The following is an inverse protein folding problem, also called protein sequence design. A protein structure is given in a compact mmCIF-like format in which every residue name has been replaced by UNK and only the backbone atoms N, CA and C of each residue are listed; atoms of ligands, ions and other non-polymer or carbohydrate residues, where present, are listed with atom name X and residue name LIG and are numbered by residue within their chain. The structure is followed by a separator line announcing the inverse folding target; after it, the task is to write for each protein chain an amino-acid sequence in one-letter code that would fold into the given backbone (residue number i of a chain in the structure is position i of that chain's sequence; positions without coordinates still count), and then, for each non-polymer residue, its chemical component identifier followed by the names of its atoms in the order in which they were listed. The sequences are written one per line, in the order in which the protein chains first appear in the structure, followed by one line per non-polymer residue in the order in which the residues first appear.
data_IF_566365249530
#
_entry.id   IF_566365249530
#
_cell.length_a   1.000
_cell.length_b   1.000
_cell.length_c   1.000
_cell.angle_alpha   90.00
_cell.angle_beta   90.00
_cell.angle_gamma   90.00
#
_symmetry.space_group_name_H-M   'P 1'
#
loop_
_entity.id
_entity.type
_entity.pdbx_description
1 polymer ?
#
# COMPACT_ATOMS: atom_id res chain seq x y z
N UNK A 1 27.58 42.08 33.97
CA UNK A 1 27.06 41.22 32.41
C UNK A 1 26.99 39.83 32.62
N UNK A 2 25.60 39.41 32.81
CA UNK A 2 25.12 38.11 33.17
C UNK A 2 25.15 37.16 31.77
N UNK A 3 26.10 36.04 31.99
CA UNK A 3 27.03 35.00 31.30
C UNK A 3 25.84 33.55 31.82
N UNK A 4 24.24 33.97 31.46
CA UNK A 4 23.50 33.14 31.70
C UNK A 4 22.32 32.55 30.32
N UNK A 5 22.98 31.54 30.00
CA UNK A 5 21.54 30.86 29.12
C UNK A 5 22.24 30.39 27.98
N UNK A 6 23.06 30.25 27.79
CA UNK A 6 23.35 29.18 26.25
C UNK A 6 23.52 27.37 26.46
N UNK A 7 23.28 26.90 28.14
CA UNK A 7 23.31 25.15 28.19
C UNK A 7 21.93 24.57 27.82
N UNK A 8 20.99 25.80 27.88
CA UNK A 8 19.53 25.67 27.74
C UNK A 8 19.34 25.65 26.07
N UNK A 9 19.81 25.89 25.31
CA UNK A 9 19.52 26.65 23.83
C UNK A 9 19.36 25.07 23.62
N UNK A 10 21.02 24.62 23.77
CA UNK A 10 21.40 23.20 23.11
C UNK A 10 20.28 21.89 23.47
N UNK A 11 19.68 22.13 24.44
CA UNK A 11 18.65 20.79 24.88
C UNK A 11 17.81 20.89 24.12
N UNK A 12 17.08 22.49 23.83
CA UNK A 12 15.35 22.39 23.35
C UNK A 12 15.81 22.04 21.53
N UNK A 13 16.82 23.10 21.41
CA UNK A 13 17.06 22.53 19.91
C UNK A 13 16.82 21.10 19.00
N UNK A 14 17.50 20.18 20.47
CA UNK A 14 17.62 18.95 20.03
C UNK A 14 15.92 18.02 20.52
N UNK A 15 15.36 18.47 20.97
CA UNK A 15 13.95 18.51 21.83
C UNK A 15 13.10 18.90 20.09
N UNK A 16 13.59 20.15 19.35
CA UNK A 16 12.82 20.60 18.83
C UNK A 16 12.89 19.71 17.44
N UNK A 17 14.20 18.97 16.94
CA UNK A 17 14.46 17.97 16.42
C UNK A 17 13.46 16.41 16.43
N UNK A 18 13.15 16.16 17.63
CA UNK A 18 12.05 14.63 17.83
C UNK A 18 11.04 15.03 17.24
N UNK A 19 10.02 15.91 16.86
CA UNK A 19 8.58 15.51 15.63
C UNK A 19 9.27 15.68 14.35
N UNK A 20 10.65 16.08 14.01
CA UNK A 20 10.75 15.83 12.53
C UNK A 20 11.22 14.93 12.04
N UNK A 21 12.01 14.02 13.10
CA UNK A 21 12.14 12.51 13.00
C UNK A 21 11.31 11.68 12.93
N UNK A 22 10.11 11.99 13.89
CA UNK A 22 8.74 11.30 13.65
C UNK A 22 8.57 11.12 12.64
N UNK A 23 8.24 12.54 11.69
CA UNK A 23 7.61 13.02 10.65
C UNK A 23 8.05 11.78 9.68
N UNK A 24 9.34 11.65 9.48
CA UNK A 24 10.35 10.97 8.56
C UNK A 24 10.08 9.57 8.82
N UNK A 25 9.86 9.12 10.44
CA UNK A 25 9.49 7.67 10.42
C UNK A 25 8.53 7.64 10.00
N UNK A 26 7.44 8.22 10.02
CA UNK A 26 6.44 8.38 9.17
C UNK A 26 5.96 7.84 8.45
N UNK A 27 6.59 8.58 7.24
CA UNK A 27 6.92 8.52 5.71
C UNK A 27 7.46 7.41 5.20
N UNK A 28 9.05 7.02 6.27
CA UNK A 28 9.23 5.82 5.34
C UNK A 28 8.50 4.45 5.93
N UNK A 29 7.60 4.46 7.15
CA UNK A 29 6.19 3.53 7.20
C UNK A 29 5.77 3.80 6.22
N UNK A 30 5.39 4.75 5.73
CA UNK A 30 3.97 4.87 4.46
C UNK A 30 4.52 4.62 3.44
N UNK A 31 6.04 4.61 3.18
CA UNK A 31 6.30 4.22 1.93
C UNK A 31 6.63 2.98 1.50
N UNK A 32 6.78 1.68 2.90
CA UNK A 32 6.83 0.53 3.35
C UNK A 32 5.36 -0.21 3.10
N UNK A 33 4.24 0.76 3.67
CA UNK A 33 2.69 -0.10 3.65
C UNK A 33 2.14 0.54 2.02
N UNK A 34 2.71 0.82 1.49
CA UNK A 34 2.53 1.34 0.20
C UNK A 34 2.85 0.45 -1.09
N UNK A 35 4.81 0.01 -1.00
CA UNK A 35 5.41 -1.08 -1.30
C UNK A 35 4.72 -2.13 -0.96
N UNK A 36 4.73 -2.50 -0.40
CA UNK A 36 3.69 -3.71 0.12
C UNK A 36 2.79 -4.04 -0.27
N UNK A 37 1.60 -2.92 -0.24
CA UNK A 37 -0.08 -3.28 -0.73
C UNK A 37 0.52 -3.41 -2.53
N UNK A 38 1.64 -2.76 -3.05
CA UNK A 38 1.86 -2.66 -4.49
C UNK A 38 2.20 -4.21 -4.93
N UNK A 39 2.95 -5.01 -4.20
CA UNK A 39 3.75 -5.96 -4.09
C UNK A 39 2.21 -7.13 -4.11
N UNK A 40 1.74 -6.79 -3.46
CA UNK A 40 0.26 -7.91 -3.03
C UNK A 40 -1.08 -7.98 -4.33
N UNK A 41 -0.53 -6.28 -4.70
CA UNK A 41 -1.55 -6.52 -5.46
C UNK A 41 -1.37 -7.16 -6.56
N UNK A 42 -0.12 -6.86 -7.28
CA UNK A 42 0.55 -7.48 -8.62
C UNK A 42 0.23 -9.27 -8.22
N UNK A 43 0.72 -9.85 -7.57
CA UNK A 43 0.12 -10.79 -7.12
C UNK A 43 -1.17 -11.57 -7.26
N UNK A 44 -1.87 -10.65 -6.52
CA UNK A 44 -3.41 -11.00 -6.22
C UNK A 44 -4.15 -10.89 -7.68
N UNK A 45 -3.47 -10.04 -8.80
CA UNK A 45 -3.93 -9.27 -9.70
C UNK A 45 -3.85 -11.11 -11.30
N UNK A 46 -2.97 -11.55 -10.72
CA UNK A 46 -2.20 -12.66 -11.34
C UNK A 46 -2.76 -13.88 -11.41
N UNK A 47 -3.68 -13.86 -9.67
CA UNK A 47 -3.90 -14.95 -9.20
C UNK A 47 -5.48 -15.11 -9.92
N UNK A 48 -5.96 -13.97 -9.85
CA UNK A 48 -7.52 -13.61 -10.35
C UNK A 48 -7.31 -13.99 -11.97
N UNK A 49 -6.60 -13.50 -12.50
CA UNK A 49 -6.08 -13.76 -14.51
C UNK A 49 -6.11 -15.35 -14.61
N UNK A 50 -5.33 -15.88 -13.15
CA UNK A 50 -5.45 -17.26 -13.91
C UNK A 50 -6.95 -18.30 -13.43
N UNK A 51 -7.19 -17.72 -12.87
CA UNK A 51 -8.56 -18.23 -11.90
C UNK A 51 -9.91 -17.89 -13.15
N UNK A 52 -9.48 -16.82 -13.44
CA UNK A 52 -10.56 -16.24 -14.68
C UNK A 52 -10.09 -17.46 -16.23
N UNK A 53 -9.09 -17.27 -16.35
CA UNK A 53 -8.36 -18.22 -17.34
C UNK A 53 -9.07 -19.85 -17.31
N UNK A 54 -9.01 -19.97 -16.15
CA UNK A 54 -9.77 -21.93 -15.91
C UNK A 54 -10.85 -21.80 -15.82
N UNK A 55 -11.83 -20.20 -15.83
CA UNK A 55 -13.26 -20.36 -15.55
C UNK A 55 -13.67 -20.17 -14.58
N UNK A 56 -13.10 -19.74 -12.99
CA UNK A 56 -13.28 -19.84 -11.92
C UNK A 56 -13.28 -18.15 -11.58
N UNK A 57 -13.85 -18.16 -10.40
CA UNK A 57 -14.16 -16.25 -9.86
C UNK A 57 -13.25 -15.66 -9.81
N UNK A 58 -12.77 -14.88 -10.50
CA UNK A 58 -11.87 -14.28 -10.00
C UNK A 58 -11.90 -13.36 -9.25
N UNK A 59 -12.48 -12.85 -8.40
CA UNK A 59 -12.57 -12.18 -7.12
C UNK A 59 -12.70 -12.85 -6.09
N UNK A 60 -13.02 -14.27 -5.99
CA UNK A 60 -12.20 -15.12 -5.09
C UNK A 60 -11.25 -15.25 -4.73
N UNK A 61 -10.45 -15.53 -6.06
CA UNK A 61 -9.36 -15.74 -5.72
C UNK A 61 -8.20 -14.51 -5.80
N UNK A 62 -8.54 -12.68 -6.42
CA UNK A 62 -8.04 -11.94 -5.72
C UNK A 62 -8.10 -11.94 -4.05
N UNK A 63 -9.68 -12.15 -3.41
CA UNK A 63 -9.37 -11.77 -2.42
C UNK A 63 -9.08 -13.12 -1.18
N UNK A 64 -8.71 -14.24 -1.79
CA UNK A 64 -7.76 -15.36 -1.16
C UNK A 64 -6.08 -15.31 -1.52
N UNK A 65 -5.79 -14.26 -2.20
CA UNK A 65 -4.30 -13.97 -2.59
C UNK A 65 -3.86 -12.78 -1.92
N UNK A 66 -4.87 -11.52 -1.44
CA UNK A 66 -4.66 -10.42 -0.60
C UNK A 66 -4.30 -10.68 0.79
N UNK A 67 -3.48 -10.55 1.57
CA UNK A 67 -2.70 -10.75 2.99
C UNK A 67 -3.84 -10.07 3.73
N UNK A 68 -4.43 -10.66 5.22
CA UNK A 68 -5.60 -10.60 5.74
C UNK A 68 -5.51 -9.02 6.40
N UNK A 69 -4.55 -7.80 6.06
CA UNK A 69 -4.33 -6.75 6.64
C UNK A 69 -5.05 -5.52 5.31
N UNK A 70 -5.32 -6.19 4.19
CA UNK A 70 -5.43 -5.68 2.73
C UNK A 70 -6.75 -6.02 2.58
N UNK A 71 -7.64 -5.16 1.70
CA UNK A 71 -8.50 -5.53 1.20
C UNK A 71 -9.02 -4.85 -0.31
N UNK A 72 -9.48 -5.99 -1.36
CA UNK A 72 -9.66 -5.25 -2.46
C UNK A 72 -10.94 -4.27 -2.77
N UNK A 73 -10.78 -3.10 -2.71
CA UNK A 73 -11.91 -2.50 -2.43
C UNK A 73 -12.66 -2.42 -4.15
N UNK A 74 -12.70 -3.08 -5.33
CA UNK A 74 -12.91 -3.44 -6.46
C UNK A 74 -12.00 -4.69 -6.92
N UNK A 75 -12.81 -5.18 -7.96
CA UNK A 75 -12.33 -6.13 -8.99
C UNK A 75 -13.36 -6.35 -9.95
N UNK A 76 -12.43 -5.81 -10.52
CA UNK A 76 -13.85 -5.60 -12.32
C UNK A 76 -12.64 -6.55 -12.83
N UNK A 77 -13.66 -7.27 -14.03
CA UNK A 77 -13.06 -8.41 -15.17
C UNK A 77 -13.90 -7.69 -16.56
N UNK A 78 -12.57 -7.26 -17.21
CA UNK A 78 -12.86 -6.56 -18.72
C UNK A 78 -12.64 -7.50 -19.86
N UNK A 79 -13.39 -9.18 -20.11
CA UNK A 79 -13.02 -9.82 -21.37
C UNK A 79 -11.72 -11.22 -20.71
N UNK A 80 -10.75 -11.20 -21.06
CA UNK A 80 -9.85 -11.80 -20.75
C UNK A 80 -8.90 -10.70 -19.32
N UNK A 81 -8.91 -9.79 -19.19
CA UNK A 81 -8.66 -8.39 -17.99
C UNK A 81 -9.09 -8.91 -16.78
N UNK A 82 -8.04 -8.87 -15.83
CA UNK A 82 -8.81 -8.80 -14.51
C UNK A 82 -7.93 -7.60 -13.99
N UNK A 83 -8.79 -6.48 -13.46
CA UNK A 83 -8.38 -4.77 -12.93
C UNK A 83 -8.90 -5.41 -11.66
N UNK A 84 -7.92 -4.78 -10.23
CA UNK A 84 -7.91 -4.62 -9.10
C UNK A 84 -7.88 -3.43 -8.09
N UNK A 85 -8.66 -2.53 -7.30
CA UNK A 85 -8.36 -1.53 -6.77
C UNK A 85 -7.96 -2.14 -5.38
N UNK A 86 -7.25 -1.98 -4.91
CA UNK A 86 -6.62 -1.70 -3.55
C UNK A 86 -6.32 -1.37 -2.81
N UNK A 87 -6.40 -0.46 -1.03
CA UNK A 87 -6.70 0.54 -0.60
C UNK A 87 -5.55 0.87 0.00
N UNK A 88 -4.23 1.32 0.52
CA UNK A 88 -2.92 1.17 1.08
C UNK A 88 -3.39 1.92 2.62
N UNK A 89 -3.15 1.09 3.53
CA UNK A 89 -3.18 1.17 4.92
C UNK A 89 -2.59 2.24 5.09
N UNK A 90 -2.87 3.59 6.22
CA UNK A 90 -3.05 5.15 6.28
C UNK A 90 -2.62 5.21 7.94
N UNK A 91 -1.75 6.16 7.90
CA UNK A 91 -1.97 7.30 9.01
C UNK A 91 -3.43 8.23 8.62
N UNK A 92 -4.37 8.87 10.05
CA UNK A 92 -5.25 9.74 9.46
C UNK A 92 -4.91 11.34 8.69
N UNK A 93 -3.70 11.96 9.17
CA UNK A 93 -2.98 12.40 8.70
C UNK A 93 -2.18 12.41 7.22
N UNK A 94 -2.59 11.21 6.76
CA UNK A 94 -1.89 11.41 4.88
C UNK A 94 -3.43 10.92 4.18
N UNK A 95 -3.61 11.32 3.01
CA UNK A 95 -4.74 11.21 1.94
C UNK A 95 -4.49 9.80 1.45
N UNK A 96 -6.20 9.63 1.74
CA UNK A 96 -6.19 8.26 1.08
C UNK A 96 -5.43 8.14 -0.15
N UNK A 97 -5.15 6.60 -0.55
CA UNK A 97 -4.61 6.62 -1.89
C UNK A 97 -4.67 5.27 -2.10
N UNK A 98 -5.19 4.89 -3.45
CA UNK A 98 -5.37 3.81 -4.03
C UNK A 98 -4.77 2.85 -4.88
N UNK A 99 -3.92 2.04 -5.00
CA UNK A 99 -3.53 1.55 -6.05
C UNK A 99 -4.25 0.49 -6.99
N UNK A 100 -4.18 1.06 -8.73
CA UNK A 100 -5.14 0.39 -9.40
C UNK A 100 -4.02 -0.80 -9.80
N UNK A 101 -4.53 -1.72 -10.24
CA UNK A 101 -3.46 -3.07 -10.91
C UNK A 101 -4.39 -3.94 -11.91
N UNK A 102 -3.44 -4.27 -13.21
CA UNK A 102 -4.46 -5.17 -14.26
C UNK A 102 -3.46 -5.86 -14.81
N UNK A 103 -3.91 -7.51 -15.02
CA UNK A 103 -3.08 -8.16 -15.72
C UNK A 103 -4.46 -9.41 -16.42
N UNK A 104 -3.99 -9.37 -17.48
CA UNK A 104 -4.60 -10.61 -18.09
C UNK A 104 -3.94 -11.96 -18.95
N UNK A 105 -4.25 -12.88 -18.93
CA UNK A 105 -3.64 -14.47 -19.01
C UNK A 105 -4.30 -14.91 -20.51
N UNK A 106 -3.94 -15.10 -21.51
CA UNK A 106 -4.44 -15.96 -22.73
C UNK A 106 -5.35 -17.33 -22.47
N UNK A 107 -6.35 -17.56 -22.55
CA UNK A 107 -7.55 -18.32 -22.69
C UNK A 107 -6.45 -19.75 -23.40
N UNK A 108 -6.40 -20.90 -22.71
CA UNK A 108 -5.86 -22.01 -23.66
C UNK A 108 -6.45 -22.22 -23.95
N UNK A 109 -7.44 -22.37 -25.07
CA UNK A 109 -8.30 -22.44 -25.87
C UNK A 109 -7.81 -24.24 -26.34
N UNK A 110 -8.69 -25.35 -25.65
CA UNK A 110 -8.51 -26.50 -25.93
C UNK A 110 -9.59 -26.87 -27.34
#
# INVERSE_FOLDING_TARGET
MSRRTERGSSTLEMLGAIPVVILVMLVVVQVCAFTWTALAADQAVRDGARALSLGRSADAAVRRSLPGGLDARSVDVVGERVVIRVDVPRFPVVPAMTITRDASMPRTAR
#
